data_IF_493429911928
#
_entry.id   IF_493429911928
#
_cell.length_a   1.000
_cell.length_b   1.000
_cell.length_c   1.000
_cell.angle_alpha   90.00
_cell.angle_beta   90.00
_cell.angle_gamma   90.00
#
_symmetry.space_group_name_H-M   'P 1'
#
loop_
_entity.id
_entity.type
_entity.pdbx_description
1 polymer ?
#
# COMPACT_ATOMS: atom_id res chain seq x y z
N UNK A 1 56.04 -0.96 52.04
CA UNK A 1 55.45 -1.83 51.04
C UNK A 1 56.55 -2.93 51.13
N UNK A 2 55.70 -3.95 51.10
CA UNK A 2 57.25 -5.13 51.09
C UNK A 2 57.40 -5.44 49.29
N UNK A 3 58.22 -6.11 49.20
CA UNK A 3 59.00 -6.30 47.61
C UNK A 3 58.08 -7.14 46.79
N UNK A 4 57.03 -8.39 47.37
CA UNK A 4 55.79 -8.75 46.87
C UNK A 4 55.04 -7.50 46.37
N UNK A 5 54.40 -6.59 47.40
CA UNK A 5 53.35 -5.71 46.90
C UNK A 5 53.84 -4.74 45.59
N UNK A 6 55.06 -4.77 45.78
CA UNK A 6 55.93 -3.90 44.41
C UNK A 6 55.63 -4.71 42.74
N UNK A 7 55.60 -5.72 42.74
CA UNK A 7 55.54 -7.28 41.76
C UNK A 7 54.14 -7.43 41.28
N UNK A 8 53.39 -7.00 42.22
CA UNK A 8 51.93 -7.35 41.60
C UNK A 8 51.15 -5.91 41.27
N UNK A 9 51.79 -5.06 41.84
CA UNK A 9 51.27 -3.31 41.39
C UNK A 9 51.71 -3.08 39.78
N UNK A 10 53.36 -3.83 40.13
CA UNK A 10 53.84 -3.99 38.30
C UNK A 10 53.25 -4.77 37.52
N UNK A 11 52.95 -5.91 37.44
CA UNK A 11 52.20 -6.57 37.30
C UNK A 11 50.54 -6.29 36.78
N UNK A 12 49.96 -5.55 37.45
CA UNK A 12 48.99 -5.07 37.13
C UNK A 12 48.90 -3.78 36.31
N UNK A 13 49.98 -3.12 36.09
CA UNK A 13 50.10 -2.11 35.34
C UNK A 13 50.86 -2.25 33.99
N UNK A 14 51.54 -3.49 34.28
CA UNK A 14 51.85 -4.45 32.80
C UNK A 14 50.46 -4.84 32.49
N UNK A 15 49.13 -5.52 33.06
CA UNK A 15 48.46 -5.81 32.30
C UNK A 15 47.33 -5.22 31.76
N UNK A 16 47.34 -3.58 33.07
CA UNK A 16 46.56 -2.60 32.45
C UNK A 16 47.03 -1.49 31.34
N UNK A 17 48.23 -1.59 30.56
CA UNK A 17 48.99 -1.27 29.71
C UNK A 17 49.20 -2.04 28.58
N UNK A 18 48.63 -3.47 28.96
CA UNK A 18 48.74 -4.91 27.95
C UNK A 18 46.71 -4.44 27.62
N UNK A 19 46.03 -3.87 28.34
CA UNK A 19 44.65 -4.21 27.96
C UNK A 19 44.17 -2.92 27.30
N UNK A 20 44.91 -2.16 27.09
CA UNK A 20 45.47 -1.11 26.26
C UNK A 20 45.76 -1.48 24.53
N UNK A 21 45.06 -2.37 24.19
CA UNK A 21 44.90 -2.35 22.80
C UNK A 21 44.20 -1.79 22.46
N UNK A 22 43.91 -0.11 22.15
CA UNK A 22 43.48 0.63 21.38
C UNK A 22 42.77 -0.21 20.32
N UNK A 23 40.94 -0.48 20.51
CA UNK A 23 40.42 -0.56 19.72
C UNK A 23 40.83 0.36 18.35
N UNK A 24 41.34 0.21 17.24
CA UNK A 24 42.07 1.44 15.97
C UNK A 24 40.41 1.23 15.78
N UNK A 25 39.77 2.17 15.35
CA UNK A 25 38.48 2.41 14.75
C UNK A 25 38.80 2.62 12.87
N UNK A 26 37.99 1.73 12.49
CA UNK A 26 38.25 1.33 11.23
C UNK A 26 36.64 1.50 10.69
N UNK A 27 37.24 2.46 9.59
CA UNK A 27 35.91 3.20 9.04
C UNK A 27 34.80 2.26 8.28
N UNK A 28 34.00 2.63 8.08
CA UNK A 28 32.62 1.73 7.90
C UNK A 28 32.68 1.57 5.53
N UNK A 29 32.63 0.02 5.39
CA UNK A 29 32.59 -0.03 3.97
C UNK A 29 31.30 1.07 3.19
N UNK A 30 31.53 2.11 2.65
CA UNK A 30 30.32 2.81 1.98
C UNK A 30 29.75 2.15 0.76
N UNK A 31 28.64 2.54 1.14
CA UNK A 31 27.75 2.06 -0.13
C UNK A 31 28.24 3.24 -1.52
N UNK A 32 28.35 2.05 -2.41
CA UNK A 32 28.93 3.11 -3.97
C UNK A 32 27.26 2.92 -4.57
N UNK A 33 26.68 3.98 -5.47
CA UNK A 33 25.61 3.69 -6.17
C UNK A 33 25.96 4.60 -7.50
N UNK A 34 26.20 3.86 -8.57
CA UNK A 34 25.72 4.60 -10.06
C UNK A 34 24.44 4.97 -9.77
N UNK A 35 24.52 6.63 -10.28
CA UNK A 35 22.88 7.34 -11.00
C UNK A 35 22.91 7.30 -12.29
N UNK A 36 21.68 7.04 -12.55
CA UNK A 36 20.80 7.53 -13.89
C UNK A 36 20.43 8.78 -14.44
N UNK A 37 20.55 9.35 -14.89
CA UNK A 37 21.10 9.20 -16.26
C UNK A 37 23.00 9.34 -16.11
N UNK A 38 23.04 9.79 -14.95
CA UNK A 38 24.31 10.18 -14.74
C UNK A 38 24.54 10.56 -13.33
N UNK A 39 25.93 9.99 -12.79
CA UNK A 39 26.28 10.63 -10.94
C UNK A 39 26.86 9.39 -10.40
N UNK A 40 27.24 9.64 -9.12
CA UNK A 40 27.45 8.57 -8.42
C UNK A 40 27.62 9.16 -6.52
N UNK A 41 26.82 8.20 -6.12
CA UNK A 41 26.14 8.55 -4.96
C UNK A 41 27.33 7.42 -3.86
N UNK A 42 27.68 7.81 -2.65
CA UNK A 42 28.81 7.61 -1.92
C UNK A 42 28.29 7.48 -0.69
N UNK A 43 27.91 6.63 0.30
CA UNK A 43 27.89 7.43 1.68
C UNK A 43 27.89 6.16 2.87
N UNK A 44 28.79 6.55 4.19
CA UNK A 44 28.60 5.58 5.67
C UNK A 44 27.66 6.00 6.42
N UNK A 45 27.38 5.25 7.26
CA UNK A 45 26.53 5.28 8.40
C UNK A 45 26.98 6.52 9.46
N UNK A 46 26.40 7.43 9.81
CA UNK A 46 26.70 7.89 11.03
C UNK A 46 26.76 7.35 11.98
N UNK A 47 27.86 7.41 12.94
CA UNK A 47 28.41 7.18 14.33
C UNK A 47 29.01 8.12 14.89
N UNK A 48 28.41 8.33 16.50
CA UNK A 48 28.77 9.64 17.40
C UNK A 48 30.45 9.29 17.47
N UNK A 49 30.89 10.34 17.40
CA UNK A 49 32.55 10.98 17.33
C UNK A 49 33.07 11.20 15.85
N UNK A 50 32.08 10.87 14.73
CA UNK A 50 32.65 10.98 13.51
C UNK A 50 32.28 12.61 13.05
N UNK A 51 33.83 13.34 12.76
CA UNK A 51 33.29 14.74 12.77
C UNK A 51 33.63 15.25 11.36
N UNK A 52 34.15 14.37 10.47
CA UNK A 52 34.50 14.44 8.75
C UNK A 52 34.58 13.13 7.97
N UNK A 53 34.20 13.18 6.78
CA UNK A 53 34.48 12.18 5.78
C UNK A 53 34.77 12.36 4.52
N UNK A 54 35.68 11.90 3.98
CA UNK A 54 36.32 12.37 2.48
C UNK A 54 36.39 11.47 1.75
N UNK A 55 35.93 11.72 0.50
CA UNK A 55 35.64 10.30 -0.47
C UNK A 55 36.62 10.69 -1.29
N UNK A 56 37.21 9.85 -2.06
CA UNK A 56 38.64 9.99 -3.39
C UNK A 56 38.06 8.92 -3.90
N UNK A 57 38.39 9.06 -4.94
CA UNK A 57 37.29 8.56 -6.34
C UNK A 57 38.27 8.75 -7.61
N UNK A 58 38.88 7.34 -8.43
CA UNK A 58 39.33 7.13 -10.15
C UNK A 58 38.57 6.34 -10.65
N UNK A 59 38.56 6.42 -11.60
CA UNK A 59 37.72 5.11 -12.83
C UNK A 59 38.50 4.60 -13.71
N UNK A 60 38.39 3.38 -13.66
CA UNK A 60 39.27 2.42 -14.67
C UNK A 60 40.60 2.39 -14.34
N UNK A 61 41.01 3.09 -13.40
CA UNK A 61 42.25 3.72 -13.10
C UNK A 61 42.40 3.30 -11.40
N UNK A 62 43.61 2.80 -10.84
CA UNK A 62 43.73 2.44 -9.31
C UNK A 62 44.56 3.46 -9.49
N UNK A 63 44.49 4.03 -7.53
CA UNK A 63 45.56 4.56 -6.97
C UNK A 63 46.94 4.78 -6.80
N UNK A 64 47.26 5.43 -7.17
CA UNK A 64 49.07 5.72 -6.54
C UNK A 64 49.44 6.43 -5.22
N UNK A 65 48.80 5.07 -4.30
CA UNK A 65 49.15 5.70 -2.85
C UNK A 65 47.69 6.75 -2.53
N UNK A 66 48.18 7.70 -1.58
CA UNK A 66 47.08 8.78 -1.12
C UNK A 66 46.99 9.93 -2.08
N UNK A 67 46.51 10.04 -3.49
CA UNK A 67 46.81 10.67 -4.16
C UNK A 67 44.69 11.07 -3.80
N UNK A 68 44.90 12.63 -4.79
CA UNK A 68 43.35 13.30 -4.23
C UNK A 68 42.17 12.29 -5.15
N UNK A 69 42.65 11.59 -6.78
CA UNK A 69 41.49 11.17 -7.35
C UNK A 69 40.89 12.26 -8.74
N UNK A 70 40.15 11.28 -9.57
CA UNK A 70 39.43 12.57 -10.16
C UNK A 70 38.01 13.56 -9.28
N UNK A 71 37.77 12.48 -7.95
CA UNK A 71 36.58 12.94 -6.98
C UNK A 71 37.27 13.24 -5.89
N UNK A 72 37.75 14.08 -4.98
CA UNK A 72 38.04 14.43 -3.75
C UNK A 72 37.13 15.60 -3.22
N UNK A 73 36.38 15.10 -2.31
CA UNK A 73 35.47 15.58 -1.50
C UNK A 73 35.27 15.35 0.14
N UNK A 74 35.19 16.68 0.99
CA UNK A 74 34.83 16.68 2.04
C UNK A 74 33.62 17.08 2.21
N UNK A 75 33.17 15.99 3.67
CA UNK A 75 31.86 16.09 3.98
C UNK A 75 31.64 16.63 4.98
N UNK A 76 31.13 17.16 5.87
CA UNK A 76 31.47 18.14 7.36
C UNK A 76 30.32 17.92 8.12
N UNK A 77 28.73 18.08 7.12
CA UNK A 77 27.60 17.49 8.16
C UNK A 77 26.69 16.11 7.28
N UNK A 78 26.42 15.75 8.33
CA UNK A 78 25.20 14.85 8.53
C UNK A 78 24.46 15.06 7.64
N UNK A 79 23.59 13.88 7.00
CA UNK A 79 22.33 14.43 6.16
C UNK A 79 21.63 12.48 6.83
N UNK A 80 19.96 12.67 7.08
CA UNK A 80 19.36 11.89 7.60
C UNK A 80 20.18 10.46 8.17
N UNK A 81 21.25 10.49 8.83
CA UNK A 81 21.69 9.63 9.35
C UNK A 81 23.10 8.93 8.85
N UNK A 82 23.44 10.03 7.63
CA UNK A 82 24.17 9.19 6.80
C UNK A 82 25.65 10.61 6.53
N UNK A 83 26.62 9.95 6.03
CA UNK A 83 28.14 11.12 5.52
C UNK A 83 27.57 10.86 4.12
N UNK A 84 27.17 11.55 3.37
CA UNK A 84 26.45 11.52 1.98
C UNK A 84 27.10 12.36 1.03
N UNK A 85 28.05 11.44 0.17
CA UNK A 85 28.45 12.44 -0.93
C UNK A 85 27.42 12.08 -2.12
N UNK A 86 27.02 13.39 -2.77
CA UNK A 86 26.38 12.94 -4.42
C UNK A 86 26.98 13.82 -5.43
N UNK A 87 27.16 13.14 -6.75
CA UNK A 87 27.68 13.40 -7.88
C UNK A 87 26.43 13.05 -8.91
N UNK A 88 26.46 14.86 -9.54
CA UNK A 88 25.72 14.40 -10.47
C UNK A 88 25.63 14.85 -12.01
N UNK A 89 27.42 14.57 -12.26
CA UNK A 89 28.19 14.90 -12.94
C UNK A 89 29.00 13.55 -14.27
N UNK A 90 29.37 12.97 -13.41
CA UNK A 90 29.74 11.83 -14.00
C UNK A 90 29.15 10.46 -14.51
N UNK A 91 29.85 10.32 -15.85
CA UNK A 91 29.41 9.22 -16.59
C UNK A 91 29.88 8.00 -16.32
N UNK A 92 28.73 7.06 -15.53
CA UNK A 92 29.17 5.30 -15.66
C UNK A 92 28.70 4.93 -16.61
N UNK A 93 29.21 3.59 -16.95
CA UNK A 93 28.57 2.63 -18.38
C UNK A 93 29.05 1.01 -17.14
N UNK A 94 28.50 -0.10 -17.21
CA UNK A 94 28.28 -1.40 -16.72
C UNK A 94 29.59 -1.74 -17.15
N UNK A 95 30.73 -2.35 -15.75
CA UNK A 95 31.66 -2.69 -16.34
C UNK A 95 32.63 -1.85 -16.24
N UNK A 96 32.40 -0.52 -16.03
CA UNK A 96 33.27 0.33 -14.94
C UNK A 96 33.91 0.23 -14.13
N UNK A 97 34.99 -0.08 -13.21
CA UNK A 97 35.29 0.10 -12.27
C UNK A 97 35.42 1.17 -11.22
N UNK A 98 34.91 1.59 -9.86
CA UNK A 98 35.43 2.43 -9.40
C UNK A 98 36.15 2.31 -8.14
N UNK A 99 37.53 2.80 -8.26
CA UNK A 99 38.63 2.84 -7.45
C UNK A 99 38.38 3.58 -6.23
N UNK A 100 38.22 4.07 -5.07
CA UNK A 100 38.35 4.76 -3.69
C UNK A 100 38.78 4.36 -2.74
N UNK A 101 39.10 5.45 -1.57
CA UNK A 101 39.86 5.63 -0.51
C UNK A 101 38.49 6.25 0.49
N UNK A 102 38.31 6.18 1.12
CA UNK A 102 37.91 6.96 2.54
C UNK A 102 38.37 7.33 3.47
N UNK A 103 38.65 8.36 3.92
CA UNK A 103 39.36 9.13 5.02
C UNK A 103 38.26 9.66 6.18
N UNK A 104 37.85 8.83 7.58
CA UNK A 104 37.23 9.47 8.22
C UNK A 104 38.14 9.73 9.30
N UNK A 105 37.36 11.21 10.14
CA UNK A 105 37.84 12.12 11.26
C UNK A 105 37.08 11.55 12.30
N UNK A 106 37.69 10.39 13.10
CA UNK A 106 36.31 9.85 14.29
C UNK A 106 37.59 10.71 15.66
N UNK A 107 36.98 11.19 16.61
CA UNK A 107 37.32 11.14 18.00
C UNK A 107 38.73 12.38 17.15
N UNK A 108 38.69 13.19 16.75
CA UNK A 108 39.93 14.23 16.54
C UNK A 108 40.98 13.77 15.43
N UNK A 109 40.82 12.38 15.67
CA UNK A 109 41.94 11.39 14.68
C UNK A 109 41.59 10.75 13.82
N UNK A 110 42.32 11.13 12.55
CA UNK A 110 41.85 10.46 10.82
C UNK A 110 42.51 8.92 10.73
N UNK A 111 41.53 8.89 10.21
CA UNK A 111 41.73 6.89 9.76
C UNK A 111 41.14 6.28 8.08
N UNK A 112 41.81 5.56 7.62
CA UNK A 112 41.72 5.65 6.20
C UNK A 112 41.22 4.19 6.08
N UNK A 113 40.31 4.18 5.02
CA UNK A 113 39.97 2.85 4.42
C UNK A 113 40.37 2.83 3.01
N UNK A 114 41.35 2.05 2.71
CA UNK A 114 42.18 1.83 1.37
C UNK A 114 41.80 0.58 0.49
N UNK A 115 42.34 1.37 -1.04
CA UNK A 115 42.12 -0.21 -2.01
C UNK A 115 41.12 -0.63 -2.19
N UNK A 116 39.82 0.81 -2.33
CA UNK A 116 38.23 -0.55 -2.47
C UNK A 116 38.13 -0.11 -3.53
N UNK A 117 37.53 -1.25 -4.27
CA UNK A 117 36.96 -1.09 -6.00
C UNK A 117 35.89 -1.43 -5.60
N UNK A 118 34.60 -1.08 -6.87
CA UNK A 118 33.31 -1.46 -6.68
C UNK A 118 33.03 -1.33 -8.77
N UNK A 119 32.65 -2.63 -9.18
CA UNK A 119 32.29 -2.93 -10.58
C UNK A 119 31.25 -2.74 -10.63
N UNK A 120 31.35 -1.55 -11.53
CA UNK A 120 29.72 -0.93 -12.19
C UNK A 120 28.89 -2.31 -12.73
N UNK A 121 27.63 -2.66 -11.83
CA UNK A 121 27.34 -3.61 -12.32
C UNK A 121 25.61 -3.47 -12.50
N UNK A 122 24.93 -2.65 -11.91
CA UNK A 122 24.03 -1.79 -11.53
C UNK A 122 23.57 -0.16 -11.34
N UNK A 123 22.63 0.23 -11.92
CA UNK A 123 22.52 1.68 -11.58
C UNK A 123 21.57 2.51 -10.32
N UNK A 124 21.40 3.08 -9.96
CA UNK A 124 20.62 3.65 -9.28
C UNK A 124 19.50 5.08 -9.64
N UNK A 125 18.33 5.06 -9.16
CA UNK A 125 17.84 6.34 -9.47
C UNK A 125 18.21 7.14 -7.99
N UNK A 126 17.53 8.72 -8.36
CA UNK A 126 18.22 9.20 -7.34
C UNK A 126 17.56 8.99 -6.00
N UNK A 127 16.38 8.48 -6.65
CA UNK A 127 15.34 8.51 -5.16
C UNK A 127 16.50 7.14 -4.27
N UNK A 128 17.12 6.35 -4.84
CA UNK A 128 17.85 5.34 -3.89
C UNK A 128 17.51 4.28 -4.61
N UNK A 129 16.29 3.69 -5.69
CA UNK A 129 15.83 2.73 -5.98
C UNK A 129 16.59 2.21 -6.98
N UNK A 130 16.79 1.31 -7.68
CA UNK A 130 17.81 0.58 -8.38
C UNK A 130 17.06 0.82 -10.21
N UNK A 131 17.73 0.76 -10.55
CA UNK A 131 17.14 1.23 -12.20
C UNK A 131 17.02 0.40 -12.83
N UNK A 132 16.29 -0.36 -13.32
CA UNK A 132 15.61 -1.97 -13.32
C UNK A 132 15.90 -1.62 -15.53
N UNK A 133 16.38 -0.53 -16.17
CA UNK A 133 15.93 -0.46 -17.46
C UNK A 133 18.11 -0.17 -18.42
N UNK A 134 17.64 -0.83 -19.16
CA UNK A 134 19.33 -0.62 -20.43
C UNK A 134 19.26 0.94 -21.14
N UNK A 135 20.10 0.95 -21.81
CA UNK A 135 20.37 1.97 -22.51
C UNK A 135 19.67 2.28 -23.87
N UNK A 136 19.13 0.63 -23.98
CA UNK A 136 18.74 -0.07 -25.44
C UNK A 136 17.13 -0.07 -24.88
N UNK A 137 16.47 0.74 -24.27
CA UNK A 137 14.80 0.36 -23.71
C UNK A 137 14.46 -1.12 -23.49
N UNK A 138 15.82 -2.27 -23.02
CA UNK A 138 15.42 -3.58 -22.95
C UNK A 138 15.72 -3.28 -21.26
N UNK A 139 14.66 -4.49 -20.83
CA UNK A 139 14.68 -5.20 -19.28
C UNK A 139 15.86 -5.82 -19.43
N UNK A 140 17.09 -5.66 -18.31
CA UNK A 140 17.71 -6.51 -17.75
C UNK A 140 17.33 -7.85 -16.99
N UNK A 141 16.13 -8.22 -16.49
CA UNK A 141 14.81 -9.35 -16.20
C UNK A 141 13.39 -8.80 -16.96
N UNK A 142 13.29 -9.43 -17.74
CA UNK A 142 11.56 -9.53 -18.34
C UNK A 142 11.02 -9.43 -16.91
N UNK A 143 9.69 -8.20 -17.03
CA UNK A 143 8.87 -8.61 -16.22
C UNK A 143 8.00 -9.43 -16.12
N UNK A 144 7.39 -9.98 -15.55
CA UNK A 144 6.03 -10.96 -15.39
C UNK A 144 4.78 -10.32 -15.69
N UNK A 145 5.06 -8.99 -14.95
CA UNK A 145 4.02 -7.78 -14.76
C UNK A 145 3.84 -7.13 -16.07
N UNK A 146 2.31 -7.17 -16.52
CA UNK A 146 1.94 -6.11 -17.63
C UNK A 146 1.32 -5.22 -16.91
N UNK A 147 1.76 -3.52 -17.81
CA UNK A 147 1.17 -2.97 -17.58
C UNK A 147 0.18 -2.27 -18.84
N UNK A 148 -1.29 -1.33 -18.46
CA UNK A 148 -1.87 -1.17 -19.32
C UNK A 148 -2.54 0.32 -19.22
N UNK A 149 -2.52 1.01 -20.45
CA UNK A 149 -3.37 2.16 -20.16
C UNK A 149 -4.73 2.35 -21.18
N UNK A 150 -5.72 2.72 -21.06
CA UNK A 150 -7.05 2.27 -21.59
C UNK A 150 -7.20 3.69 -22.67
N UNK A 151 -6.97 3.46 -23.79
CA UNK A 151 -7.18 4.65 -24.78
C UNK A 151 -8.71 5.49 -25.18
N UNK A 152 -8.82 6.74 -25.14
CA UNK A 152 -10.21 7.57 -24.19
C UNK A 152 -10.76 7.07 -24.96
N UNK A 153 -10.79 7.14 -26.78
CA UNK A 153 -11.53 6.69 -27.97
C UNK A 153 -11.88 5.64 -27.76
N UNK A 154 -11.20 4.53 -28.00
CA UNK A 154 -11.58 3.31 -28.70
C UNK A 154 -12.13 2.32 -27.26
N UNK A 155 -11.62 2.83 -25.83
CA UNK A 155 -11.68 1.71 -24.90
C UNK A 155 -10.67 0.56 -24.92
N UNK A 156 -10.03 0.64 -25.73
CA UNK A 156 -8.99 -0.87 -25.85
C UNK A 156 -7.55 -0.41 -25.26
N UNK A 157 -6.95 -1.40 -24.59
CA UNK A 157 -6.26 -1.49 -23.48
C UNK A 157 -4.99 -1.55 -24.43
N UNK A 158 -3.88 -0.59 -24.13
CA UNK A 158 -2.81 -0.49 -24.90
C UNK A 158 -1.26 -1.21 -23.98
N UNK A 159 -0.71 -2.34 -24.11
CA UNK A 159 0.24 -2.54 -23.58
C UNK A 159 1.29 -2.12 -23.34
N UNK A 160 1.79 -1.35 -22.09
CA UNK A 160 3.46 -0.62 -22.23
C UNK A 160 4.25 -1.72 -21.18
N UNK A 161 5.62 -1.77 -21.51
CA UNK A 161 6.70 -2.65 -21.57
C UNK A 161 7.04 -1.92 -20.24
N UNK A 162 7.33 -3.01 -19.12
CA UNK A 162 7.88 -2.76 -17.47
C UNK A 162 8.88 -3.87 -17.17
N UNK A 163 9.50 -3.10 -16.27
CA UNK A 163 10.92 -4.37 -15.98
C UNK A 163 10.64 -4.38 -14.78
N UNK A 164 10.81 -6.07 -14.34
CA UNK A 164 10.92 -6.09 -12.90
C UNK A 164 11.72 -5.52 -12.00
N UNK A 165 10.76 -5.31 -10.73
CA UNK A 165 11.30 -4.02 -9.88
C UNK A 165 10.93 -3.48 -10.11
N UNK A 166 10.22 -2.51 -11.01
CA UNK A 166 10.20 -1.27 -11.34
C UNK A 166 9.24 -0.70 -10.93
N UNK A 167 8.75 0.42 -10.12
CA UNK A 167 7.56 1.13 -9.51
C UNK A 167 7.00 1.26 -10.97
N UNK A 168 5.89 1.24 -11.15
CA UNK A 168 4.87 1.54 -12.22
C UNK A 168 3.56 2.16 -11.54
N UNK A 169 2.89 2.37 -10.35
CA UNK A 169 2.60 2.80 -10.02
C UNK A 169 2.51 3.46 -8.19
N UNK A 170 2.36 5.09 -8.41
CA UNK A 170 2.62 5.39 -7.09
C UNK A 170 1.71 6.45 -6.63
N UNK A 171 1.15 6.57 -5.58
CA UNK A 171 0.09 7.83 -4.69
C UNK A 171 0.49 7.83 -3.69
N UNK A 172 0.99 8.80 -3.24
CA UNK A 172 0.90 9.61 -1.89
C UNK A 172 -0.11 10.69 -1.04
N UNK A 173 -1.37 10.81 -1.93
CA UNK A 173 -2.01 11.78 -1.98
C UNK A 173 -2.21 13.06 -1.25
N UNK A 174 -1.03 13.66 -1.58
CA UNK A 174 -0.46 15.06 -1.85
C UNK A 174 -1.72 15.78 -2.04
N UNK A 175 -2.29 15.34 -3.61
CA UNK A 175 -3.57 15.91 -4.17
C UNK A 175 -4.53 14.81 -5.00
N UNK A 176 -5.31 14.79 -4.61
CA UNK A 176 -6.42 14.04 -5.71
C UNK A 176 -6.24 14.14 -7.21
N UNK A 177 -5.30 13.70 -8.23
CA UNK A 177 -5.79 13.76 -9.33
C UNK A 177 -6.30 12.53 -10.04
N UNK A 178 -7.35 14.17 -10.77
CA UNK A 178 -8.66 12.88 -10.85
C UNK A 178 -8.19 12.74 -12.76
N UNK A 179 -7.20 12.70 -13.27
CA UNK A 179 -6.81 11.77 -14.67
C UNK A 179 -6.28 11.03 -14.32
N UNK A 180 -6.17 10.32 -13.05
CA UNK A 180 -5.67 9.18 -12.74
C UNK A 180 -6.72 8.40 -11.46
N UNK A 181 -7.02 9.31 -10.83
CA UNK A 181 -8.63 9.03 -10.29
C UNK A 181 -9.60 9.00 -10.69
N UNK A 182 -10.89 8.24 -10.88
CA UNK A 182 -12.44 8.34 -11.33
C UNK A 182 -12.98 7.97 -9.99
N UNK A 183 -13.76 9.22 -9.92
CA UNK A 183 -14.27 8.83 -8.36
C UNK A 183 -15.90 8.47 -9.22
N UNK A 184 -16.36 7.52 -8.20
CA UNK A 184 -17.71 6.73 -8.87
C UNK A 184 -19.13 7.52 -8.11
N UNK A 185 -19.83 8.05 -9.14
CA UNK A 185 -20.84 8.32 -8.97
C UNK A 185 -22.07 7.40 -9.30
N UNK A 186 -22.52 6.86 -8.06
CA UNK A 186 -23.74 5.62 -8.94
C UNK A 186 -24.58 5.09 -7.98
N UNK A 187 -25.56 4.55 -7.80
CA UNK A 187 -26.26 3.81 -6.62
C UNK A 187 -25.39 2.49 -7.36
N UNK A 188 -25.38 1.39 -5.86
CA UNK A 188 -24.91 0.88 -5.98
C UNK A 188 -25.73 -0.37 -6.42
N UNK A 189 -25.14 -1.98 -7.00
CA UNK A 189 -25.48 -2.92 -8.00
C UNK A 189 -25.11 -4.20 -7.85
N UNK A 190 -25.64 -5.22 -8.10
CA UNK A 190 -25.53 -6.53 -8.02
C UNK A 190 -23.73 -6.98 -8.25
N UNK A 191 -23.10 -7.50 -7.46
CA UNK A 191 -23.92 -8.96 -6.92
C UNK A 191 -23.76 -8.65 -5.29
N UNK A 192 -23.41 -7.28 -4.84
CA UNK A 192 -23.50 -6.76 -3.44
C UNK A 192 -24.81 -6.21 -2.98
N UNK A 193 -24.98 -5.15 -3.69
CA UNK A 193 -26.12 -4.51 -3.52
C UNK A 193 -25.30 -3.35 -2.29
N UNK A 194 -24.68 -2.89 -1.98
CA UNK A 194 -24.43 -2.43 -0.39
C UNK A 194 -25.55 -1.55 -0.80
N UNK A 195 -25.73 -1.19 0.70
CA UNK A 195 -26.37 0.10 1.46
C UNK A 195 -26.13 1.27 0.98
N UNK A 196 -25.19 1.57 0.25
CA UNK A 196 -24.92 2.92 -0.04
C UNK A 196 -25.09 3.64 -1.47
N UNK A 197 -25.16 4.93 -1.68
CA UNK A 197 -24.63 5.71 -2.77
C UNK A 197 -24.00 5.85 -2.77
N UNK A 198 -22.64 6.00 -3.87
CA UNK A 198 -21.61 6.67 -4.47
C UNK A 198 -21.80 7.73 -4.84
N UNK A 199 -21.02 8.97 -4.02
CA UNK A 199 -21.23 10.10 -4.64
C UNK A 199 -19.76 10.65 -4.98
N UNK A 200 -19.23 11.57 -5.99
CA UNK A 200 -18.54 12.70 -5.91
C UNK A 200 -18.62 13.55 -5.28
N UNK A 201 -18.51 13.87 -4.16
CA UNK A 201 -18.51 14.87 -3.07
C UNK A 201 -17.44 14.82 -2.08
N UNK A 202 -17.22 16.28 -1.64
CA UNK A 202 -16.13 16.30 -0.88
C UNK A 202 -16.11 16.10 0.55
N UNK A 203 -17.62 15.69 1.07
CA UNK A 203 -18.10 15.11 2.60
C UNK A 203 -17.91 13.79 2.23
N UNK A 204 -17.06 12.67 1.50
CA UNK A 204 -17.29 11.75 0.93
C UNK A 204 -15.59 11.27 0.57
N UNK A 205 -15.69 12.40 -0.21
CA UNK A 205 -14.13 11.77 -0.55
C UNK A 205 -13.32 13.20 -0.80
N UNK A 206 -12.14 13.09 0.42
CA UNK A 206 -11.55 14.45 -0.07
C UNK A 206 -10.14 13.79 0.90
N UNK A 207 -9.02 14.74 0.60
CA UNK A 207 -7.69 14.37 0.39
C UNK A 207 -7.40 15.47 1.70
N UNK A 208 -6.72 14.90 2.76
CA UNK A 208 -6.05 16.17 3.49
C UNK A 208 -4.86 15.58 4.77
N UNK A 209 -4.32 16.25 5.09
CA UNK A 209 -2.45 15.78 5.66
C UNK A 209 -2.33 14.30 5.13
N UNK A 210 -2.01 15.01 4.04
CA UNK A 210 -1.20 13.83 2.80
C UNK A 210 -1.90 12.74 2.76
N UNK A 211 -3.31 12.20 3.60
CA UNK A 211 -3.96 11.26 3.08
C UNK A 211 -5.51 10.90 2.35
N UNK A 212 -5.24 10.47 1.51
CA UNK A 212 -7.13 9.75 1.29
C UNK A 212 -7.99 9.83 1.95
N UNK A 213 -9.25 10.58 2.01
CA UNK A 213 -9.90 9.73 3.09
C UNK A 213 -11.63 9.73 2.34
N UNK A 214 -11.80 8.02 2.81
CA UNK A 214 -13.14 7.94 1.97
C UNK A 214 -13.97 7.47 3.25
N UNK A 215 -15.03 8.69 3.37
CA UNK A 215 -16.21 8.89 4.49
C UNK A 215 -17.64 8.71 4.10
N UNK A 216 -18.10 6.93 4.65
CA UNK A 216 -19.74 7.27 4.71
C UNK A 216 -20.22 8.29 5.16
N UNK A 217 -21.68 8.84 4.99
CA UNK A 217 -22.30 9.96 5.84
C UNK A 217 -23.84 9.77 5.53
N UNK A 218 -24.57 9.77 6.56
CA UNK A 218 -26.28 9.61 6.65
C UNK A 218 -26.70 10.34 5.16
N UNK A 219 -27.59 9.97 4.67
CA UNK A 219 -28.13 10.62 3.24
C UNK A 219 -29.22 11.94 3.67
N UNK A 220 -29.82 11.55 4.82
CA UNK A 220 -30.43 12.39 5.96
C UNK A 220 -29.54 13.85 6.26
N UNK A 221 -28.16 13.61 6.53
CA UNK A 221 -27.72 14.60 6.85
C UNK A 221 -27.18 15.37 5.86
N UNK A 222 -27.15 15.62 4.38
CA UNK A 222 -26.77 15.84 3.25
C UNK A 222 -28.43 16.42 2.96
N UNK A 223 -29.42 15.50 2.98
CA UNK A 223 -30.96 15.86 2.11
C UNK A 223 -31.88 15.91 2.74
N UNK A 224 -31.98 16.17 3.84
CA UNK A 224 -33.11 15.95 5.01
C UNK A 224 -33.64 14.75 5.12
N UNK A 225 -34.19 14.76 6.46
CA UNK A 225 -34.74 13.55 7.43
C UNK A 225 -36.02 12.86 6.42
N UNK A 226 -36.52 13.39 5.51
CA UNK A 226 -37.64 12.27 5.02
C UNK A 226 -36.87 12.04 3.32
N UNK A 227 -36.09 12.74 2.66
CA UNK A 227 -35.78 12.25 1.47
C UNK A 227 -35.17 11.12 1.07
N UNK A 228 -34.84 10.16 2.53
CA UNK A 228 -34.46 8.63 1.99
C UNK A 228 -35.47 7.54 1.60
N UNK A 229 -36.82 8.59 2.50
CA UNK A 229 -38.16 7.48 2.07
C UNK A 229 -38.80 8.47 1.27
N UNK A 230 -39.39 9.15 0.61
CA UNK A 230 -39.89 10.02 -0.31
C UNK A 230 -39.43 10.56 -1.59
N UNK A 231 -38.19 10.83 -1.30
CA UNK A 231 -37.48 11.10 -2.17
C UNK A 231 -37.07 10.61 -3.94
N UNK A 232 -36.73 11.50 -4.35
CA UNK A 232 -35.81 11.55 -5.59
C UNK A 232 -34.36 11.67 -6.39
N UNK A 233 -33.53 10.98 -6.42
CA UNK A 233 -32.03 11.39 -6.31
C UNK A 233 -31.92 11.20 -7.65
N UNK A 234 -31.50 11.71 -8.30
CA UNK A 234 -30.58 12.39 -9.81
C UNK A 234 -29.05 12.68 -9.56
N UNK A 235 -28.14 11.74 -10.43
CA UNK A 235 -26.59 12.31 -10.08
C UNK A 235 -26.53 12.44 -11.22
N UNK A 236 -26.20 13.73 -11.41
CA UNK A 236 -25.78 14.43 -12.15
C UNK A 236 -24.33 14.14 -12.91
N UNK A 237 -23.79 13.72 -11.88
CA UNK A 237 -21.90 12.98 -12.77
C UNK A 237 -21.79 11.71 -12.39
N UNK A 238 -23.05 10.93 -12.99
CA UNK A 238 -23.04 9.98 -12.78
C UNK A 238 -22.17 9.14 -13.83
N UNK A 239 -21.69 8.00 -13.10
CA UNK A 239 -20.20 7.40 -14.05
C UNK A 239 -20.48 6.07 -14.10
N UNK A 240 -22.37 5.21 -14.15
CA UNK A 240 -22.74 4.16 -14.78
C UNK A 240 -23.85 5.24 -16.09
N UNK A 241 -24.40 4.17 -16.13
CA UNK A 241 -25.84 4.27 -17.64
C UNK A 241 -26.62 5.31 -17.17
N UNK A 242 -26.55 6.53 -17.80
CA UNK A 242 -27.66 7.74 -17.73
C UNK A 242 -29.08 7.33 -18.16
N UNK A 243 -29.91 7.79 -17.20
CA UNK A 243 -31.33 7.52 -17.13
C UNK A 243 -31.79 5.99 -16.71
N UNK A 244 -30.93 5.32 -16.26
CA UNK A 244 -31.06 4.23 -15.35
C UNK A 244 -31.14 4.13 -14.29
N UNK A 245 -31.51 3.00 -13.43
CA UNK A 245 -31.45 2.54 -11.94
C UNK A 245 -29.85 2.80 -11.49
N UNK A 246 -28.74 3.03 -12.30
CA UNK A 246 -27.55 3.27 -11.61
C UNK A 246 -27.73 5.32 -11.44
N UNK A 247 -28.72 6.01 -12.26
CA UNK A 247 -28.19 7.26 -11.99
C UNK A 247 -29.27 7.99 -11.32
N UNK A 248 -30.50 7.13 -11.67
CA UNK A 248 -31.62 8.22 -10.84
C UNK A 248 -32.63 7.11 -10.14
N UNK A 249 -32.91 7.60 -9.18
CA UNK A 249 -34.14 6.43 -7.94
C UNK A 249 -34.98 7.00 -7.06
N UNK A 250 -36.65 7.08 -7.51
CA UNK A 250 -37.52 7.45 -6.47
C UNK A 250 -37.93 6.12 -5.66
N UNK A 251 -37.96 7.10 -4.33
CA UNK A 251 -38.30 5.73 -3.15
C UNK A 251 -39.73 6.00 -3.37
N UNK A 252 -40.18 5.03 -3.19
CA UNK A 252 -41.30 4.42 -2.81
C UNK A 252 -42.07 3.61 -2.15
N UNK A 253 -42.52 3.19 -0.70
CA UNK A 253 -42.75 2.60 0.50
C UNK A 253 -41.71 2.06 1.10
N UNK A 254 -41.98 0.92 0.99
CA UNK A 254 -40.58 0.23 1.47
C UNK A 254 -38.92 0.33 0.62
N UNK A 255 -39.11 0.19 -0.81
CA UNK A 255 -37.63 0.88 -1.48
C UNK A 255 -37.38 2.23 -1.08
N UNK A 256 -36.95 2.27 -0.01
CA UNK A 256 -35.97 4.14 0.15
C UNK A 256 -35.28 3.80 -0.62
N UNK A 257 -34.22 5.13 -0.77
CA UNK A 257 -33.50 5.57 -1.76
C UNK A 257 -32.46 4.73 -0.19
N UNK A 258 -31.00 4.63 -0.47
CA UNK A 258 -29.56 4.17 -0.03
C UNK A 258 -29.64 5.39 1.45
N UNK A 259 -29.65 4.74 2.62
CA UNK A 259 -29.61 5.55 3.72
C UNK A 259 -28.11 6.27 4.06
N UNK A 260 -26.57 5.56 3.63
CA UNK A 260 -26.32 6.10 3.14
C UNK A 260 -25.42 6.69 1.73
N UNK A 261 -24.50 7.84 2.02
CA UNK A 261 -23.86 8.39 1.46
C UNK A 261 -22.44 7.95 1.40
N UNK A 262 -21.74 7.27 0.35
CA UNK A 262 -20.26 7.20 0.37
C UNK A 262 -19.44 7.62 -0.72
N UNK A 263 -18.19 7.40 -0.70
CA UNK A 263 -17.05 7.49 -1.80
C UNK A 263 -16.33 6.14 -2.34
N UNK A 264 -16.00 5.92 -3.71
CA UNK A 264 -15.67 4.75 -4.02
C UNK A 264 -14.59 5.71 -4.93
N UNK A 265 -13.73 5.39 -5.30
CA UNK A 265 -13.05 5.73 -6.50
C UNK A 265 -11.59 4.43 -7.24
N UNK A 266 -11.34 4.46 -8.78
CA UNK A 266 -10.66 3.48 -9.02
C UNK A 266 -9.94 4.18 -9.99
N UNK A 267 -8.99 3.08 -10.31
CA UNK A 267 -7.84 3.47 -11.76
C UNK A 267 -7.95 3.30 -12.84
N UNK A 268 -9.29 2.38 -13.59
CA UNK A 268 -9.64 1.95 -14.30
C UNK A 268 -9.11 2.56 -15.92
N UNK A 269 -9.77 3.98 -15.71
CA UNK A 269 -9.87 4.92 -17.23
C UNK A 269 -7.60 4.74 -17.52
N UNK A 270 -7.09 4.88 -16.08
CA UNK A 270 -5.94 5.38 -16.37
C UNK A 270 -4.50 4.52 -15.97
N UNK A 271 -4.84 3.08 -15.17
CA UNK A 271 -3.75 2.39 -14.66
C UNK A 271 -4.50 1.67 -14.62
N UNK A 272 -4.27 -0.23 -15.35
CA UNK A 272 -4.52 -1.38 -15.52
C UNK A 272 -3.04 -1.80 -15.11
N UNK A 273 -3.38 -3.31 -14.79
CA UNK A 273 -1.93 -4.25 -14.63
C UNK A 273 -2.26 -5.34 -14.69
N UNK A 274 -1.32 -6.02 -15.00
CA UNK A 274 -1.72 -8.10 -14.61
C UNK A 274 -0.28 -8.06 -13.87
N UNK A 275 -0.52 -8.87 -13.04
CA UNK A 275 0.32 -9.29 -11.65
C UNK A 275 1.27 -8.15 -11.21
N UNK A 276 2.01 -8.29 -10.07
CA UNK A 276 2.79 -7.80 -9.40
C UNK A 276 2.79 -7.15 -8.30
N UNK A 277 3.71 -7.01 -7.03
CA UNK A 277 3.85 -6.89 -6.24
C UNK A 277 2.76 -4.84 -5.69
N UNK A 278 1.83 -5.16 -4.74
CA UNK A 278 0.78 -3.74 -4.40
C UNK A 278 1.45 -3.57 -2.81
N UNK A 279 1.41 -2.27 -2.68
CA UNK A 279 1.58 -2.06 -1.03
C UNK A 279 0.32 -0.88 -0.83
N UNK A 280 -0.25 -1.32 0.22
CA UNK A 280 -1.29 0.20 0.57
C UNK A 280 -0.86 0.55 1.69
N UNK A 281 -0.24 1.24 2.67
CA UNK A 281 -0.92 1.73 4.02
C UNK A 281 -1.95 2.22 4.06
N UNK A 282 -2.46 2.09 4.85
CA UNK A 282 -4.07 2.51 5.43
C UNK A 282 -4.57 2.69 6.87
N UNK A 283 -5.64 3.01 7.21
CA UNK A 283 -6.48 2.55 8.50
C UNK A 283 -8.03 2.69 8.33
N UNK A 284 -8.25 1.39 8.28
CA UNK A 284 -9.59 0.81 8.41
C UNK A 284 -10.33 1.43 8.64
N UNK A 285 -11.81 1.31 8.26
CA UNK A 285 -13.17 2.13 9.12
C UNK A 285 -13.47 1.47 9.83
N UNK A 286 -13.62 2.00 11.15
CA UNK A 286 -14.90 1.78 12.32
C UNK A 286 -16.09 2.04 11.98
N UNK A 287 -16.83 0.73 12.62
CA UNK A 287 -18.13 1.10 13.33
C UNK A 287 -19.52 -0.60 12.54
N UNK A 288 -20.16 -0.33 13.21
CA UNK A 288 -21.32 -1.82 13.02
C UNK A 288 -21.63 -1.45 11.38
N UNK A 289 -21.38 -2.77 9.98
CA UNK A 289 -21.62 -2.80 8.73
C UNK A 289 -21.29 -2.05 8.17
N UNK A 290 -20.32 -1.41 8.31
CA UNK A 290 -19.23 -0.81 7.59
C UNK A 290 -17.97 -1.75 7.35
N UNK A 291 -17.60 -2.04 5.93
CA UNK A 291 -15.92 -1.78 5.54
C UNK A 291 -15.54 -1.28 4.51
N UNK A 292 -14.14 -1.52 4.32
CA UNK A 292 -13.68 -1.72 3.48
C UNK A 292 -13.84 -1.69 1.94
N UNK A 293 -13.30 -1.14 0.37
CA UNK A 293 -13.18 -1.90 -0.63
C UNK A 293 -11.68 -1.35 -0.58
N UNK A 294 -11.08 -2.20 -0.96
CA UNK A 294 -9.08 -2.23 -1.40
C UNK A 294 -9.13 -3.56 -1.48
N UNK A 295 -9.39 -3.78 -3.24
CA UNK A 295 -9.47 -4.63 -4.49
C UNK A 295 -8.87 -4.26 -5.74
N UNK A 296 -8.57 -5.22 -6.48
CA UNK A 296 -8.27 -5.25 -7.96
C UNK A 296 -9.62 -5.88 -8.28
N UNK A 297 -9.63 -5.01 -10.04
CA UNK A 297 -11.57 -5.95 -10.01
C UNK A 297 -10.96 -5.74 -11.86
N UNK A 298 -11.55 -6.44 -12.22
CA UNK A 298 -11.64 -6.75 -14.04
C UNK A 298 -11.24 -5.26 -14.99
N UNK A 299 -10.33 -5.07 -15.40
CA UNK A 299 -10.72 -3.96 -16.83
C UNK A 299 -11.65 -4.09 -17.41
N UNK A 300 -11.97 -5.28 -17.95
CA UNK A 300 -12.98 -5.76 -18.94
C UNK A 300 -13.98 -6.82 -18.34
N UNK A 301 -15.39 -5.97 -18.22
CA UNK A 301 -16.48 -7.10 -17.77
C UNK A 301 -16.44 -8.29 -18.78
N UNK A 302 -16.61 -9.29 -18.06
CA UNK A 302 -16.89 -10.75 -18.77
C UNK A 302 -18.63 -10.57 -19.26
N UNK A 303 -18.07 -11.06 -20.44
CA UNK A 303 -19.49 -11.45 -21.02
C UNK A 303 -20.61 -12.19 -20.56
N UNK A 304 -20.32 -12.69 -19.49
CA UNK A 304 -21.58 -13.79 -19.13
C UNK A 304 -21.44 -13.84 -17.58
N UNK A 305 -22.57 -13.81 -16.75
CA UNK A 305 -22.72 -12.95 -15.20
C UNK A 305 -22.91 -14.20 -14.57
N UNK A 306 -21.98 -15.38 -14.86
CA UNK A 306 -22.37 -16.60 -13.79
C UNK A 306 -21.71 -15.99 -12.55
N UNK A 307 -20.30 -15.67 -12.63
CA UNK A 307 -19.56 -15.40 -11.26
C UNK A 307 -19.15 -13.93 -11.35
N UNK A 308 -19.02 -13.31 -10.09
CA UNK A 308 -18.62 -11.94 -9.58
C UNK A 308 -17.04 -12.34 -8.75
N UNK A 309 -15.74 -11.80 -10.07
CA UNK A 309 -14.62 -12.52 -9.34
C UNK A 309 -13.60 -10.77 -9.44
N UNK A 310 -13.29 -10.96 -7.98
CA UNK A 310 -11.79 -10.01 -7.53
C UNK A 310 -10.97 -10.62 -6.65
N UNK A 311 -10.24 -9.37 -6.37
CA UNK A 311 -8.83 -9.39 -5.86
C UNK A 311 -9.08 -8.81 -4.68
N UNK A 312 -9.41 -9.30 -2.72
CA UNK A 312 -9.16 -8.58 -2.36
C UNK A 312 -7.96 -8.40 -1.36
N UNK A 313 -7.15 -7.31 -1.92
CA UNK A 313 -5.85 -6.74 -1.27
C UNK A 313 -6.14 -6.91 0.70
N UNK A 314 -6.92 -6.14 1.58
CA UNK A 314 -7.60 -6.32 2.27
C UNK A 314 -8.70 -6.20 2.67
N UNK A 315 -9.40 -6.81 3.63
CA UNK A 315 -10.64 -6.89 4.57
C UNK A 315 -10.66 -6.65 5.36
N UNK A 316 -11.32 -6.21 6.33
CA UNK A 316 -11.57 -6.33 7.50
C UNK A 316 -12.85 -5.80 8.12
N UNK A 317 -14.60 -6.04 8.79
CA UNK A 317 -15.24 -5.35 8.78
C UNK A 317 -14.82 -4.40 9.87
N UNK A 318 -15.85 -2.92 10.22
CA UNK A 318 -15.84 -2.00 11.01
C UNK A 318 -16.28 -2.58 12.43
N UNK A 319 -17.21 -3.64 11.97
CA UNK A 319 -17.76 -3.87 13.68
C UNK A 319 -16.75 -4.31 15.13
N UNK A 320 -16.72 -3.46 16.10
CA UNK A 320 -15.65 -3.67 17.19
C UNK A 320 -15.99 -5.10 17.76
N UNK A 321 -17.18 -5.67 17.34
CA UNK A 321 -17.56 -7.10 17.93
C UNK A 321 -18.70 -7.81 16.85
N UNK A 322 -18.34 -8.88 16.10
CA UNK A 322 -18.99 -8.94 14.84
C UNK A 322 -19.05 -10.70 15.28
N UNK A 323 -20.25 -11.81 15.65
CA UNK A 323 -19.65 -12.81 15.61
C UNK A 323 -20.70 -13.63 14.72
N UNK A 324 -20.48 -14.76 14.57
CA UNK A 324 -21.61 -15.43 13.94
C UNK A 324 -22.46 -16.71 14.80
N UNK A 325 -23.50 -17.12 14.29
CA UNK A 325 -24.41 -17.65 15.22
C UNK A 325 -23.77 -19.54 15.65
N UNK A 326 -22.47 -19.89 15.74
CA UNK A 326 -21.70 -20.60 16.00
C UNK A 326 -20.86 -20.18 17.07
N UNK A 327 -20.62 -18.99 17.13
CA UNK A 327 -19.75 -18.04 17.91
C UNK A 327 -18.27 -17.57 17.14
N UNK A 328 -18.22 -18.28 15.97
CA UNK A 328 -17.05 -17.74 15.35
C UNK A 328 -17.29 -16.18 15.26
N UNK A 329 -15.78 -15.70 15.72
CA UNK A 329 -15.67 -13.99 15.50
C UNK A 329 -15.09 -13.50 14.10
N UNK A 330 -16.23 -12.85 13.61
CA UNK A 330 -15.62 -12.22 12.44
C UNK A 330 -15.94 -10.57 12.24
N UNK A 331 -15.39 -10.26 13.62
CA UNK A 331 -15.02 -8.71 13.71
C UNK A 331 -13.80 -8.00 13.18
N UNK A 332 -13.94 -7.04 13.46
CA UNK A 332 -12.70 -6.22 13.37
C UNK A 332 -11.06 -6.82 13.22
N UNK A 333 -11.21 -7.71 14.32
CA UNK A 333 -9.89 -8.50 14.17
C UNK A 333 -9.94 -9.03 13.58
N UNK A 334 -10.42 -9.78 12.12
CA UNK A 334 -10.64 -10.81 11.58
C UNK A 334 -10.14 -9.98 10.41
N UNK A 335 -8.65 -10.13 9.86
CA UNK A 335 -8.37 -9.82 8.42
C UNK A 335 -8.40 -11.06 7.36
N UNK A 336 -8.75 -10.35 6.28
CA UNK A 336 -8.78 -11.39 5.05
C UNK A 336 -8.47 -10.86 4.03
N UNK A 337 -7.63 -11.74 2.93
CA UNK A 337 -7.29 -10.84 1.50
C UNK A 337 -7.29 -12.40 0.54
N UNK A 338 -7.33 -12.25 -1.13
CA UNK A 338 -7.07 -13.63 -1.53
C UNK A 338 -8.21 -13.58 -2.84
N UNK A 339 -7.94 -14.11 -4.19
CA UNK A 339 -8.64 -14.40 -4.97
C UNK A 339 -10.44 -14.87 -4.22
N UNK A 340 -11.24 -13.81 -4.37
CA UNK A 340 -12.55 -13.71 -4.38
C UNK A 340 -13.37 -14.33 -5.58
N UNK A 341 -14.78 -14.63 -5.49
CA UNK A 341 -15.71 -14.97 -6.14
C UNK A 341 -17.02 -15.52 -5.45
N UNK A 342 -18.20 -14.72 -6.32
CA UNK A 342 -19.67 -15.26 -5.84
C UNK A 342 -20.04 -15.88 -6.80
N UNK A 343 -20.46 -16.90 -6.66
CA UNK A 343 -21.54 -17.29 -7.71
C UNK A 343 -23.04 -17.11 -8.26
N UNK A 344 -23.64 -16.35 -9.12
CA UNK A 344 -24.65 -15.55 -9.22
C UNK A 344 -25.74 -16.31 -9.52
N UNK A 345 -25.30 -17.91 -10.19
CA UNK A 345 -26.08 -18.64 -10.48
C UNK A 345 -26.89 -19.17 -9.95
N UNK A 346 -26.71 -19.29 -8.26
CA UNK A 346 -27.27 -20.10 -7.72
C UNK A 346 -28.26 -19.36 -6.49
N UNK A 347 -29.80 -19.85 -6.08
CA UNK A 347 -30.08 -19.16 -5.01
C UNK A 347 -29.68 -19.00 -4.02
N UNK A 348 -28.65 -20.14 -3.40
CA UNK A 348 -28.14 -19.62 -2.31
C UNK A 348 -26.58 -18.78 -2.78
N UNK A 349 -26.28 -17.66 -2.95
CA UNK A 349 -25.51 -16.88 -3.29
C UNK A 349 -23.67 -17.39 -2.59
N UNK A 350 -23.11 -18.22 -3.31
CA UNK A 350 -21.89 -19.06 -2.53
C UNK A 350 -20.62 -17.59 -2.75
N UNK A 351 -20.47 -17.52 -1.47
CA UNK A 351 -19.46 -16.36 -1.14
C UNK A 351 -18.17 -17.22 -0.53
N UNK A 352 -16.84 -16.90 -1.18
CA UNK A 352 -16.13 -18.13 -0.57
C UNK A 352 -15.37 -16.80 0.03
N UNK A 353 -15.03 -15.87 0.95
CA UNK A 353 -14.84 -15.06 1.28
C UNK A 353 -14.39 -15.29 2.74
N UNK A 354 -15.19 -15.62 3.48
CA UNK A 354 -14.68 -16.75 4.53
C UNK A 354 -13.51 -17.84 5.07
N UNK A 355 -13.01 -18.16 3.53
CA UNK A 355 -12.65 -19.08 3.24
C UNK A 355 -10.98 -18.51 2.93
N UNK A 356 -10.87 -17.32 2.66
CA UNK A 356 -10.04 -17.04 2.30
C UNK A 356 -8.93 -16.88 3.23
N UNK A 357 -7.59 -16.81 2.76
CA UNK A 357 -6.22 -16.78 3.88
C UNK A 357 -6.79 -15.83 4.88
N UNK A 358 -6.48 -15.74 5.99
CA UNK A 358 -6.64 -15.02 6.95
C UNK A 358 -6.35 -14.93 8.71
N UNK A 359 -5.89 -13.59 9.16
CA UNK A 359 -4.86 -13.52 10.05
C UNK A 359 -6.38 -12.95 11.29
N UNK A 360 -6.58 -13.56 12.72
CA UNK A 360 -6.40 -12.78 13.58
C UNK A 360 -5.54 -12.11 14.27
N UNK A 361 -6.24 -10.70 14.87
CA UNK A 361 -5.24 -9.98 15.49
C UNK A 361 -5.88 -9.38 17.30
N UNK A 362 -5.41 -9.30 18.13
CA UNK A 362 -5.64 -8.97 19.01
C UNK A 362 -6.21 -7.28 19.71
N UNK A 363 -5.78 -6.53 18.55
CA UNK A 363 -6.47 -5.20 18.25
C UNK A 363 -6.76 -5.52 17.19
N UNK A 364 -7.99 -4.60 16.88
CA UNK A 364 -8.69 -4.14 15.83
C UNK A 364 -8.00 -3.92 14.51
N UNK A 365 -8.14 -3.82 13.23
CA UNK A 365 -7.39 -3.63 12.41
C UNK A 365 -7.72 -2.15 11.97
N UNK A 366 -8.81 -1.37 12.33
CA UNK A 366 -9.45 -0.10 12.37
C UNK A 366 -8.53 1.03 13.52
N UNK A 367 -7.56 0.49 14.34
CA UNK A 367 -7.07 1.31 16.09
C UNK A 367 -6.11 1.86 14.63
N UNK A 368 -5.20 1.03 14.26
CA UNK A 368 -3.87 2.34 13.47
C UNK A 368 -3.61 2.20 12.18
N UNK A 369 -3.12 2.57 11.30
CA UNK A 369 -2.47 2.30 9.92
C UNK A 369 -1.30 1.12 9.91
N UNK A 370 -1.45 0.31 8.89
CA UNK A 370 -1.25 -0.86 8.56
C UNK A 370 -0.68 -1.14 7.40
N UNK A 371 0.49 -1.59 6.99
CA UNK A 371 1.30 -1.99 5.42
C UNK A 371 0.23 -2.93 4.86
N UNK A 372 -0.36 -3.65 4.55
CA UNK A 372 -1.27 -4.38 3.61
C UNK A 372 -0.37 -4.59 2.22
N UNK A 373 0.18 -5.56 1.96
CA UNK A 373 1.24 -6.06 0.99
C UNK A 373 0.18 -7.52 0.40
N UNK A 374 -0.17 -7.39 -1.06
CA UNK A 374 -0.66 -8.70 -2.15
C UNK A 374 0.80 -8.74 -3.22
N UNK A 375 1.29 -9.55 -2.83
CA UNK A 375 2.05 -10.29 -4.23
C UNK A 375 1.58 -11.16 -4.81
N UNK A 376 1.57 -10.87 -6.56
CA UNK A 376 0.37 -11.87 -6.83
C UNK A 376 1.27 -12.07 -8.27
N UNK A 377 1.72 -13.60 -8.74
CA UNK A 377 2.04 -14.11 -9.81
C UNK A 377 1.41 -15.05 -10.36
N UNK A 378 1.44 -15.39 -12.00
CA UNK A 378 0.45 -16.12 -12.17
C UNK A 378 0.80 -17.80 -11.45
N UNK A 379 -0.46 -18.21 -10.70
CA UNK A 379 -0.89 -19.31 -10.34
C UNK A 379 -1.01 -18.87 -8.68
N UNK A 380 -0.31 -17.98 -8.66
CA UNK A 380 0.03 -17.65 -6.98
C UNK A 380 -0.50 -16.03 -6.05
N UNK A 381 -0.83 -16.10 -5.53
CA UNK A 381 -1.21 -14.51 -4.64
C UNK A 381 -0.40 -15.20 -3.25
N UNK A 382 0.41 -14.20 -2.36
CA UNK A 382 1.27 -13.97 -1.17
C UNK A 382 0.42 -12.82 -0.55
N UNK A 383 -0.01 -13.10 0.73
CA UNK A 383 -0.32 -11.99 1.27
C UNK A 383 0.39 -11.52 2.84
N UNK A 384 0.64 -10.03 2.53
CA UNK A 384 1.30 -10.05 4.13
C UNK A 384 0.96 -8.78 4.71
N UNK A 385 0.95 -8.36 5.98
CA UNK A 385 0.48 -7.27 7.16
C UNK A 385 1.62 -6.91 7.91
N UNK A 386 2.00 -5.65 7.80
CA UNK A 386 3.24 -5.23 8.58
C UNK A 386 4.54 -6.20 8.40
N UNK A 387 4.93 -6.61 7.06
CA UNK A 387 6.06 -6.90 6.76
C UNK A 387 5.60 -8.99 7.35
N UNK A 388 5.01 -9.12 7.72
CA UNK A 388 4.39 -10.37 8.28
C UNK A 388 3.33 -11.04 7.54
N UNK A 389 3.54 -12.08 6.72
CA UNK A 389 3.07 -13.41 5.81
C UNK A 389 2.30 -13.95 6.52
N UNK A 390 0.78 -13.73 6.31
CA UNK A 390 -0.29 -14.62 6.60
C UNK A 390 -1.03 -15.15 6.26
N UNK A 391 -0.90 -15.36 4.67
CA UNK A 391 -1.59 -16.59 3.64
C UNK A 391 -0.75 -16.31 2.36
N UNK A 392 -1.31 -17.45 1.96
CA UNK A 392 -0.76 -17.90 0.05
C UNK A 392 -2.28 -18.37 -0.38
N UNK A 393 -2.19 -18.74 -1.44
CA UNK A 393 -3.32 -18.95 -2.42
C UNK A 393 -3.24 -18.80 -3.38
N UNK A 394 -3.35 -20.46 -3.55
CA UNK A 394 -3.49 -20.71 -5.70
C UNK A 394 -4.35 -20.03 -6.23
N UNK A 395 -3.78 -19.46 -7.62
CA UNK A 395 -4.73 -18.84 -8.20
C UNK A 395 -5.23 -19.59 -9.28
N UNK A 396 -6.36 -19.34 -9.70
CA UNK A 396 -6.86 -20.00 -11.29
C UNK A 396 -6.58 -19.04 -12.52
N UNK A 397 -6.31 -20.09 -13.29
CA UNK A 397 -5.89 -18.75 -14.64
C UNK A 397 -6.94 -17.55 -15.30
N UNK A 398 -8.65 -18.03 -14.49
CA UNK A 398 -9.50 -16.75 -14.92
C UNK A 398 -9.38 -15.70 -14.03
N UNK A 399 -8.36 -15.91 -13.08
CA UNK A 399 -7.80 -14.12 -13.24
C UNK A 399 -6.73 -13.54 -13.93
N UNK A 400 -6.58 -14.00 -14.58
CA UNK A 400 -4.77 -13.49 -15.34
C UNK A 400 -5.20 -12.86 -16.64
N UNK A 401 -5.83 -11.58 -16.25
CA UNK A 401 -6.73 -10.84 -16.92
C UNK A 401 -6.40 -9.25 -16.26
N UNK A 402 -6.03 -8.25 -17.34
CA UNK A 402 -5.72 -7.23 -16.37
C UNK A 402 -6.76 -6.46 -15.55
N UNK A 403 -6.52 -6.24 -14.58
CA UNK A 403 -6.94 -5.58 -13.41
C UNK A 403 -6.98 -3.95 -13.36
N UNK A 404 -7.00 -3.34 -11.86
CA UNK A 404 -7.29 -1.87 -11.96
C UNK A 404 -7.50 -1.42 -10.26
N UNK A 405 -6.82 -0.86 -9.71
CA UNK A 405 -7.27 -0.52 -8.24
C UNK A 405 -8.72 0.04 -8.01
N UNK A 406 -9.44 -0.53 -6.93
CA UNK A 406 -10.34 -0.24 -6.33
C UNK A 406 -10.38 0.15 -4.95
N UNK A 407 -10.76 1.38 -4.46
CA UNK A 407 -10.25 1.79 -3.10
C UNK A 407 -12.22 2.53 -2.54
N UNK A 408 -12.08 2.63 -1.73
CA UNK A 408 -13.70 2.70 -1.69
C UNK A 408 -14.59 2.51 0.30
N UNK A 409 -15.14 2.96 0.55
CA UNK A 409 -16.08 2.54 1.80
C UNK A 409 -17.47 2.01 1.29
N UNK A 410 -18.24 0.74 2.03
CA UNK A 410 -19.09 0.71 1.32
C UNK A 410 -19.81 0.01 2.68
N UNK A 411 -21.42 0.13 2.85
CA UNK A 411 -22.11 -0.41 4.46
C UNK A 411 -23.18 -1.41 4.07
N UNK A 412 -23.61 -2.05 4.97
CA UNK A 412 -24.30 -3.29 4.70
C UNK A 412 -23.80 -3.99 3.59
N UNK A 413 -25.94 -4.23 2.92
CA UNK A 413 -25.70 -4.94 1.26
C UNK A 413 -26.25 -6.63 1.76
N UNK A 414 -26.18 -7.13 0.85
CA UNK A 414 -27.06 -8.57 0.64
C UNK A 414 -25.94 -9.56 0.85
N UNK A 415 -24.73 -9.89 0.61
CA UNK A 415 -23.67 -10.81 0.79
C UNK A 415 -22.86 -10.97 1.79
N UNK A 416 -22.01 -9.88 2.58
CA UNK A 416 -21.10 -9.71 2.93
C UNK A 416 -21.12 -10.20 5.05
N UNK A 417 -22.45 -9.98 5.18
CA UNK A 417 -22.62 -9.88 6.39
C UNK A 417 -23.22 -11.17 6.70
N UNK A 418 -23.07 -12.21 7.18
CA UNK A 418 -23.89 -13.44 7.34
C UNK A 418 -25.26 -13.20 8.54
N UNK A 419 -26.43 -13.93 7.62
CA UNK A 419 -27.69 -13.93 8.42
C UNK A 419 -27.86 -14.77 9.86
N UNK A 420 -28.35 -13.70 10.81
CA UNK A 420 -27.88 -14.00 12.48
C UNK A 420 -26.29 -13.50 13.17
N UNK A 421 -25.82 -13.05 12.26
CA UNK A 421 -24.49 -12.62 13.22
C UNK A 421 -25.23 -11.68 14.09
N UNK A 422 -24.46 -11.43 15.16
CA UNK A 422 -24.84 -10.42 16.62
C UNK A 422 -23.62 -9.55 16.21
N UNK A 423 -23.49 -7.93 16.33
CA UNK A 423 -23.09 -7.60 16.61
C UNK A 423 -23.14 -6.73 18.15
N UNK A 424 -22.13 -6.85 18.82
CA UNK A 424 -22.31 -6.51 20.41
C UNK A 424 -23.37 -7.04 20.92
N UNK A 425 -24.62 -6.72 21.35
CA UNK A 425 -25.54 -7.34 21.93
C UNK A 425 -26.56 -7.30 21.11
N UNK A 426 -26.72 -6.91 20.29
CA UNK A 426 -28.35 -7.11 18.96
C UNK A 426 -27.90 -7.83 17.45
N UNK A 427 -28.96 -8.51 17.07
CA UNK A 427 -28.67 -9.07 15.99
C UNK A 427 -28.66 -8.02 14.78
N UNK A 428 -28.09 -8.85 13.86
CA UNK A 428 -28.12 -8.30 12.23
C UNK A 428 -29.55 -7.76 11.65
N UNK A 429 -29.91 -6.53 11.62
CA UNK A 429 -31.71 -5.89 11.91
C UNK A 429 -31.89 -6.45 10.31
N UNK A 430 -30.89 -6.80 9.30
CA UNK A 430 -31.53 -7.28 7.77
C UNK A 430 -31.16 -8.47 7.87
N UNK A 431 -32.37 -9.61 7.08
CA UNK A 431 -31.49 -10.72 6.08
C UNK A 431 -31.33 -10.42 4.68
N UNK A 432 -30.51 -11.12 4.54
CA UNK A 432 -29.61 -11.24 2.80
C UNK A 432 -30.45 -11.78 1.83
N UNK A 433 -30.66 -11.04 1.01
CA UNK A 433 -31.66 -11.42 -0.15
C UNK A 433 -33.15 -11.01 0.30
N UNK A 434 -33.81 -10.28 1.35
CA UNK A 434 -34.76 -10.25 1.20
C UNK A 434 -34.87 -8.43 1.00
N UNK A 435 -36.74 -8.30 0.17
CA UNK A 435 -36.91 -7.08 -0.09
C UNK A 435 -37.04 -6.35 0.48
N UNK A 436 -37.38 -6.10 2.23
CA UNK A 436 -37.24 -5.59 3.21
C UNK A 436 -35.41 -5.08 3.62
N UNK A 437 -34.41 -5.40 3.28
CA UNK A 437 -33.28 -5.42 3.92
C UNK A 437 -32.94 -4.28 4.17
N UNK A 438 -32.71 -3.19 2.94
CA UNK A 438 -32.21 -1.77 3.01
C UNK A 438 -33.10 -0.78 4.33
N UNK A 439 -34.42 -1.22 3.84
CA UNK A 439 -35.48 -0.28 4.55
C UNK A 439 -35.26 -1.12 6.04
N UNK A 440 -35.35 -2.48 6.42
CA UNK A 440 -34.78 -2.54 7.94
C UNK A 440 -33.08 -2.39 8.55
N UNK A 441 -32.10 -2.09 7.69
CA UNK A 441 -31.13 -1.47 8.16
C UNK A 441 -31.41 -0.05 8.42
N UNK A 442 -31.76 0.70 7.50
CA UNK A 442 -32.21 2.09 8.18
C UNK A 442 -33.54 2.13 9.35
N UNK A 443 -34.06 1.56 9.38
CA UNK A 443 -35.32 1.49 10.39
C UNK A 443 -34.45 1.14 11.92
N UNK A 444 -33.35 0.42 11.78
CA UNK A 444 -32.92 -0.09 12.83
C UNK A 444 -31.47 1.33 13.55
N UNK A 445 -31.58 2.21 13.06
CA UNK A 445 -30.21 3.33 12.77
C UNK A 445 -29.90 3.20 14.63
N UNK A 446 -30.92 3.57 15.21
CA UNK A 446 -30.65 3.57 16.76
C UNK A 446 -29.85 2.35 17.27
N UNK A 447 -29.76 1.19 17.16
CA UNK A 447 -28.99 0.33 17.27
C UNK A 447 -27.47 0.44 16.69
N UNK A 448 -27.11 0.45 15.79
CA UNK A 448 -25.55 0.63 15.28
C UNK A 448 -24.96 2.19 14.63
N UNK A 449 -25.80 3.21 14.76
CA UNK A 449 -25.60 4.54 15.05
C UNK A 449 -24.69 4.89 16.07
N UNK A 450 -24.69 4.08 17.23
CA UNK A 450 -24.24 4.60 17.94
C UNK A 450 -22.42 4.21 17.94
N UNK A 451 -22.12 3.10 17.13
CA UNK A 451 -21.07 2.77 17.20
C UNK A 451 -20.32 3.54 16.05
N UNK A 452 -20.97 3.77 15.11
CA UNK A 452 -20.33 4.94 14.47
C UNK A 452 -19.89 6.25 14.70
N UNK A 453 -20.10 6.64 16.28
CA UNK A 453 -20.24 7.96 16.95
C UNK A 453 -19.00 7.93 17.60
N UNK A 454 -18.68 6.63 17.85
CA UNK A 454 -17.46 6.32 18.79
C UNK A 454 -16.49 6.32 18.46
N UNK A 455 -15.78 6.55 17.04
CA UNK A 455 -14.41 6.76 16.48
C UNK A 455 -14.55 6.67 14.91
N UNK A 456 -13.61 6.53 13.97
CA UNK A 456 -13.38 7.15 12.63
C UNK A 456 -14.08 6.22 11.80
N UNK A 457 -14.74 6.18 11.33
CA UNK A 457 -15.85 5.79 9.83
C UNK A 457 -15.23 5.97 8.89
N UNK A 458 -14.26 6.69 8.65
CA UNK A 458 -13.45 6.52 7.41
C UNK A 458 -12.38 5.64 7.11
N UNK A 459 -12.39 5.06 5.61
CA UNK A 459 -11.21 4.87 5.37
C UNK A 459 -9.74 5.92 5.06
N UNK A 460 -8.77 6.07 5.49
CA UNK A 460 -8.02 6.45 5.27
C UNK A 460 -6.77 5.83 4.75
N UNK A 461 -6.23 6.52 3.66
CA UNK A 461 -4.78 5.66 2.94
C UNK A 461 -3.79 7.10 2.67
N UNK A 462 -2.22 6.45 3.12
CA UNK A 462 -1.47 7.56 3.36
C UNK A 462 -0.67 6.95 1.93
N UNK A 463 -0.49 5.99 1.56
CA UNK A 463 0.19 5.75 0.35
C UNK A 463 -0.38 4.70 -0.41
N UNK A 464 -0.50 4.33 -2.03
CA UNK A 464 -0.69 3.04 -2.73
C UNK A 464 0.85 3.26 -3.56
N UNK A 465 1.29 1.89 -3.37
CA UNK A 465 2.59 1.96 -4.33
C UNK A 465 2.72 0.33 -5.24
N UNK A 466 2.88 0.13 -6.55
CA UNK A 466 2.55 -0.68 -6.92
C UNK A 466 4.36 -1.10 -7.53
N UNK A 467 4.68 -2.64 -7.68
CA UNK A 467 6.34 -2.73 -8.29
C UNK A 467 5.08 -3.90 -9.28
N UNK A 468 6.32 -3.98 -10.65
CA UNK A 468 6.74 -4.86 -11.39
C UNK A 468 7.46 -6.15 -10.83
N UNK A 469 7.22 -7.44 -11.07
CA UNK A 469 7.24 -8.42 -10.59
C UNK A 469 8.34 -9.53 -11.34
#
# INVERSE_FOLDING_TARGET
MTATTIKWILVALLFNVLQENLAQYVPPTPTVEPLYPKGLRMSIPHEDGISLVAYHVKFNEDFEGLEAGTIARDIVKVKNGRWTYEDRGTKLKPGDTIYYWVHVVYDRLGYNLLDQQHVVTEFYNYDGTPMSSTPSGGCLIPSETKTYVRDEKTQQLRRNNVCSGQLIFEENFDSLDKNRWKIIERFSNPPNLEFVVYLNDEDNVYVKDGALHVKPVLTKDKFGDQFVQDGTMVLNKCTGEIDTRDCKRTALGWNILPPIASGRLNTKPSFNFLYGKIEIRAKLPRGDWIYPLITLESSDEPSNMSSFCNIIIAHSVGNPSLRLRDGQDVSSHLLMGGVHVINLSNINQQDNRLHLPSKISTSPWFDDYHVYELEWRNGQIILKVDGEQYGVQNVPAMYDIPVYLNVGVAVGGHVLFPDRSISGNYEKPWRNVASKALYQFCQAENNWLSTWRQGDTQLSIDYIKVRAI
#
